data_IF_778853387865
#
_entry.id   IF_778853387865
#
_cell.length_a   1.000
_cell.length_b   1.000
_cell.length_c   1.000
_cell.angle_alpha   90.00
_cell.angle_beta   90.00
_cell.angle_gamma   90.00
#
_symmetry.space_group_name_H-M   'P 1'
#
loop_
_entity.id
_entity.type
_entity.pdbx_description
1 polymer ?
#
# COMPACT_ATOMS: atom_id res chain seq x y z
N UNK A 1 13.49 21.57 10.13
CA UNK A 1 13.54 19.59 10.67
C UNK A 1 13.56 19.44 9.34
N UNK A 2 14.74 18.42 8.97
CA UNK A 2 14.84 17.62 7.85
C UNK A 2 14.16 16.24 8.15
N UNK A 3 13.71 15.45 7.31
CA UNK A 3 13.12 14.09 7.23
C UNK A 3 13.86 13.31 7.79
N UNK A 4 15.02 13.43 7.79
CA UNK A 4 16.34 12.17 8.60
C UNK A 4 16.33 12.66 10.01
N UNK A 5 15.58 13.66 10.67
CA UNK A 5 15.24 14.43 12.18
C UNK A 5 13.87 13.86 12.32
N UNK A 6 13.41 13.70 12.12
CA UNK A 6 11.57 13.09 11.85
C UNK A 6 11.53 11.85 11.86
N UNK A 7 12.32 11.25 10.95
CA UNK A 7 11.82 9.61 11.02
C UNK A 7 12.40 8.79 12.18
N UNK A 8 13.50 9.51 13.47
CA UNK A 8 13.28 8.71 14.26
C UNK A 8 12.40 8.94 15.38
N UNK A 9 11.17 9.81 15.30
CA UNK A 9 10.64 10.13 16.19
C UNK A 9 9.00 9.59 15.80
N UNK A 10 8.61 9.50 14.04
CA UNK A 10 7.73 8.95 13.31
C UNK A 10 7.92 8.39 11.94
N UNK A 11 7.17 7.53 11.54
CA UNK A 11 7.30 7.23 10.22
C UNK A 11 6.68 8.00 8.91
N UNK A 12 7.54 8.59 7.91
CA UNK A 12 7.34 9.87 7.06
C UNK A 12 7.25 9.07 5.93
N UNK A 13 6.06 9.60 4.95
CA UNK A 13 5.90 8.97 3.75
C UNK A 13 5.60 10.41 3.00
N UNK A 14 6.48 10.25 1.87
CA UNK A 14 5.95 10.90 0.62
C UNK A 14 6.17 10.92 -0.52
N UNK A 15 4.59 11.10 -0.69
CA UNK A 15 4.18 10.03 -1.81
C UNK A 15 4.23 11.67 -3.18
N UNK A 16 4.97 10.56 -4.21
CA UNK A 16 5.53 11.07 -5.87
C UNK A 16 3.94 10.74 -6.83
N UNK A 17 3.01 10.54 -6.35
CA UNK A 17 1.41 10.21 -7.77
C UNK A 17 2.27 8.88 -8.31
N UNK A 18 2.63 9.24 -9.65
CA UNK A 18 2.84 8.64 -10.98
C UNK A 18 4.14 7.82 -10.50
N UNK A 19 4.94 8.37 -9.69
CA UNK A 19 6.12 7.41 -9.20
C UNK A 19 5.91 6.68 -8.01
N UNK A 20 5.03 6.76 -7.41
CA UNK A 20 4.79 5.66 -6.07
C UNK A 20 5.24 6.58 -5.07
N UNK A 21 5.69 6.36 -3.76
CA UNK A 21 6.05 6.79 -2.77
C UNK A 21 7.61 6.56 -1.96
N UNK A 22 7.69 7.52 -1.45
CA UNK A 22 9.35 7.12 -0.81
C UNK A 22 8.94 7.51 0.73
N UNK A 23 8.85 5.80 1.10
CA UNK A 23 8.75 6.03 3.05
C UNK A 23 10.01 6.00 3.86
N UNK A 24 10.25 6.56 4.92
CA UNK A 24 11.06 6.69 6.26
C UNK A 24 10.85 6.19 7.16
N UNK A 25 11.17 5.61 7.94
CA UNK A 25 11.04 5.27 9.03
C UNK A 25 12.28 5.24 10.29
N UNK A 26 12.38 4.50 11.41
CA UNK A 26 13.80 4.45 12.67
C UNK A 26 14.69 3.84 11.59
N UNK A 27 14.47 2.78 10.97
CA UNK A 27 15.58 1.97 10.35
C UNK A 27 15.98 1.54 9.13
N UNK A 28 15.33 2.67 8.53
CA UNK A 28 15.95 2.96 7.18
C UNK A 28 14.76 3.99 5.90
N UNK A 29 14.96 3.31 4.69
CA UNK A 29 13.98 4.53 3.51
C UNK A 29 14.24 3.77 3.08
N UNK A 30 13.11 3.57 1.72
CA UNK A 30 12.87 2.83 0.54
C UNK A 30 12.16 3.58 -0.59
N UNK A 31 12.29 3.83 -1.85
CA UNK A 31 11.21 3.68 -2.64
C UNK A 31 10.40 3.09 -3.27
N UNK A 32 9.06 2.86 -3.00
CA UNK A 32 8.28 1.77 -3.24
C UNK A 32 7.18 2.26 -4.69
N UNK A 33 7.31 1.40 -5.53
CA UNK A 33 6.60 1.85 -7.02
C UNK A 33 5.36 1.74 -6.70
N UNK A 34 4.71 2.52 -8.26
CA UNK A 34 3.33 2.95 -7.95
C UNK A 34 2.87 1.85 -8.28
N UNK A 35 1.29 1.78 -8.96
CA UNK A 35 0.52 1.00 -9.70
C UNK A 35 0.04 1.25 -10.86
N UNK A 36 0.19 0.80 -12.05
CA UNK A 36 -0.52 1.02 -13.29
C UNK A 36 -1.88 2.00 -13.14
N UNK A 37 -2.42 2.98 -13.94
CA UNK A 37 -3.61 3.26 -13.47
C UNK A 37 -4.14 4.09 -14.74
N UNK A 38 -5.02 4.14 -15.31
CA UNK A 38 -5.81 5.30 -16.07
C UNK A 38 -6.35 6.31 -15.29
N UNK A 39 -5.37 7.28 -15.04
CA UNK A 39 -5.83 8.93 -14.28
C UNK A 39 -7.03 9.32 -15.06
N UNK A 40 -8.05 9.08 -13.91
CA UNK A 40 -9.49 9.44 -14.40
C UNK A 40 -10.00 10.95 -13.25
N UNK A 41 -9.86 11.21 -12.18
CA UNK A 41 -9.70 12.16 -11.23
C UNK A 41 -8.69 11.88 -9.96
N UNK A 42 -7.83 13.06 -9.52
CA UNK A 42 -7.20 12.73 -8.60
C UNK A 42 -7.38 12.50 -6.69
N UNK A 43 -8.68 12.83 -6.83
CA UNK A 43 -9.00 13.45 -6.09
C UNK A 43 -9.07 12.29 -4.84
N UNK A 44 -9.15 12.60 -3.74
CA UNK A 44 -9.32 11.32 -2.43
C UNK A 44 -7.95 10.43 -2.59
N UNK A 45 -7.19 10.30 -3.95
CA UNK A 45 -6.13 9.71 -4.06
C UNK A 45 -4.64 9.33 -2.45
N UNK A 46 -4.66 10.89 -2.21
CA UNK A 46 -4.39 10.34 -0.46
C UNK A 46 -4.69 9.92 0.40
N UNK A 47 -6.24 10.30 0.63
CA UNK A 47 -6.74 9.59 1.82
C UNK A 47 -6.61 8.47 1.37
N UNK A 48 -6.89 7.79 0.59
CA UNK A 48 -6.82 6.51 0.28
C UNK A 48 -5.72 5.78 0.23
N UNK A 49 -4.61 6.22 -0.24
CA UNK A 49 -3.38 5.90 0.17
C UNK A 49 -2.90 5.52 1.69
N UNK A 50 -3.18 6.59 2.62
CA UNK A 50 -3.79 6.49 3.70
C UNK A 50 -4.02 5.67 4.50
N UNK A 51 -5.18 5.35 4.13
CA UNK A 51 -6.10 4.17 4.19
C UNK A 51 -5.49 3.08 4.27
N UNK A 52 -4.69 2.72 2.74
CA UNK A 52 -4.42 1.31 2.41
C UNK A 52 -3.14 1.15 3.37
N UNK A 53 -2.29 2.33 3.51
CA UNK A 53 -1.39 2.03 4.84
C UNK A 53 -1.07 1.82 6.07
N UNK A 54 -2.04 2.19 6.27
CA UNK A 54 -2.21 2.65 7.67
C UNK A 54 -3.23 1.06 8.10
N UNK A 55 -4.10 0.29 7.21
CA UNK A 55 -4.38 -1.00 7.01
C UNK A 55 -3.82 -1.81 6.83
N UNK A 56 -2.62 -1.72 6.38
CA UNK A 56 -1.45 -2.83 6.07
C UNK A 56 -0.49 -2.83 7.52
N UNK A 57 -0.51 -1.33 7.82
CA UNK A 57 0.48 -1.53 9.64
C UNK A 57 -0.36 -2.68 10.76
N UNK A 58 -1.55 -1.93 10.67
CA UNK A 58 -2.59 -2.63 11.59
C UNK A 58 -2.75 -4.29 11.36
N UNK A 59 -2.36 -4.56 10.06
CA UNK A 59 -2.44 -6.03 9.65
C UNK A 59 -1.10 -6.42 9.66
N UNK A 60 -0.02 -5.74 10.28
CA UNK A 60 1.13 -6.61 10.71
C UNK A 60 2.34 -6.42 9.41
N UNK A 61 2.14 -5.89 8.21
CA UNK A 61 2.83 -5.26 7.67
C UNK A 61 3.81 -5.00 7.37
N UNK A 62 4.60 -5.20 6.95
CA UNK A 62 5.80 -3.92 7.22
C UNK A 62 5.86 -3.30 6.75
N UNK A 63 6.82 -1.93 6.89
CA UNK A 63 6.54 -0.38 6.37
C UNK A 63 6.44 -0.56 4.61
N UNK A 64 7.31 -0.83 4.09
CA UNK A 64 7.38 -1.35 2.68
C UNK A 64 6.18 -1.73 2.03
N UNK A 65 5.99 -2.52 2.78
CA UNK A 65 4.58 -3.47 2.29
C UNK A 65 3.61 -2.79 2.20
N UNK A 66 3.40 -2.44 3.26
CA UNK A 66 2.13 -1.37 3.89
C UNK A 66 2.17 0.26 2.78
N UNK A 67 3.37 0.25 2.52
CA UNK A 67 3.63 1.57 1.57
C UNK A 67 2.83 0.99 0.46
N UNK A 68 3.20 0.18 -0.25
CA UNK A 68 2.80 -0.71 -1.43
C UNK A 68 1.61 -0.48 -1.46
N UNK A 69 0.91 -1.35 -0.25
CA UNK A 69 -0.51 -1.34 0.18
C UNK A 69 -1.48 -0.11 -0.37
N UNK A 70 -0.85 1.16 0.00
CA UNK A 70 -0.87 2.29 -0.03
C UNK A 70 -1.24 2.91 -1.63
N UNK A 71 -0.18 2.90 -2.02
CA UNK A 71 -0.34 3.12 -3.29
C UNK A 71 -0.74 1.89 -4.19
N UNK A 72 -1.24 0.65 -3.79
CA UNK A 72 -2.90 0.15 -4.45
C UNK A 72 -4.25 1.17 -4.51
N UNK A 73 -4.05 1.22 -3.27
CA UNK A 73 -5.54 1.76 -2.94
C UNK A 73 -5.54 3.09 -3.37
N UNK A 74 -4.04 4.11 -3.22
CA UNK A 74 -4.48 5.25 -4.23
C UNK A 74 -4.15 5.66 -5.57
N UNK A 75 -4.08 4.09 -6.47
CA UNK A 75 -4.02 4.04 -7.33
C UNK A 75 -5.40 3.36 -8.08
N UNK A 76 -6.09 2.63 -7.28
CA UNK A 76 -7.50 2.69 -7.57
C UNK A 76 -8.25 3.43 -7.45
N UNK A 77 -8.14 4.60 -6.65
CA UNK A 77 -8.90 5.57 -6.54
C UNK A 77 -8.97 6.94 -7.31
N UNK A 78 -7.63 6.83 -8.13
CA UNK A 78 -7.33 7.52 -9.33
C UNK A 78 -8.04 7.18 -10.55
N UNK A 79 -8.38 6.10 -10.93
CA UNK A 79 -9.07 5.23 -11.49
C UNK A 79 -10.44 5.42 -12.09
N UNK A 80 -11.24 6.23 -10.66
CA UNK A 80 -12.59 6.69 -10.36
C UNK A 80 -13.11 7.80 -10.43
N UNK A 81 -14.38 8.86 -10.33
CA UNK A 81 -14.71 10.01 -10.65
C UNK A 81 -14.86 10.49 -8.93
N UNK A 82 -14.52 11.47 -8.21
CA UNK A 82 -15.55 11.72 -7.26
C UNK A 82 -14.48 11.12 -6.03
N UNK A 83 -15.03 10.94 -4.72
CA UNK A 83 -15.27 10.04 -3.74
C UNK A 83 -15.06 8.46 -3.85
N UNK A 84 -13.83 7.96 -3.78
CA UNK A 84 -13.54 6.36 -4.15
C UNK A 84 -14.10 5.44 -3.50
N UNK A 85 -15.02 4.52 -4.18
CA UNK A 85 -15.77 3.09 -4.16
C UNK A 85 -14.77 2.11 -4.26
N UNK A 86 -14.57 1.62 -2.77
CA UNK A 86 -14.25 0.29 -2.66
C UNK A 86 -15.36 -0.58 -2.30
N UNK A 87 -15.01 -1.97 -3.12
CA UNK A 87 -16.21 -2.81 -2.70
C UNK A 87 -16.07 -3.89 -2.01
N UNK A 88 -16.47 -4.87 -1.15
CA UNK A 88 -16.27 -5.87 -0.14
C UNK A 88 -14.34 -7.02 -0.66
N UNK A 89 -15.02 -6.94 -1.79
CA UNK A 89 -13.70 -7.62 -2.73
C UNK A 89 -12.31 -7.28 -2.52
N UNK A 90 -12.27 -5.83 -3.36
CA UNK A 90 -11.17 -5.14 -2.88
C UNK A 90 -10.55 -4.70 -1.58
N UNK A 91 -11.54 -5.17 -0.67
CA UNK A 91 -10.88 -4.51 0.99
C UNK A 91 -10.26 -6.57 1.54
N UNK A 92 -10.65 -7.24 0.76
CA UNK A 92 -10.44 -8.34 0.84
C UNK A 92 -8.95 -8.73 0.80
N UNK A 93 -8.05 -7.75 -0.14
CA UNK A 93 -6.72 -7.53 -0.61
C UNK A 93 -5.89 -7.28 0.84
N UNK A 94 -6.22 -6.72 1.68
CA UNK A 94 -5.78 -6.49 2.79
C UNK A 94 -5.11 -7.55 3.76
N UNK A 95 -6.34 -8.76 3.37
CA UNK A 95 -6.18 -10.09 4.00
C UNK A 95 -5.16 -10.86 3.15
N UNK A 96 -4.56 -10.62 2.24
CA UNK A 96 -3.97 -11.54 1.24
C UNK A 96 -2.82 -11.63 1.31
N UNK A 97 -2.66 -9.60 1.67
CA UNK A 97 -0.72 -9.61 2.48
C UNK A 97 -0.25 -9.99 3.74
N UNK A 98 -1.14 -10.60 4.67
CA UNK A 98 -1.41 -11.57 5.82
C UNK A 98 -0.57 -12.73 5.60
N UNK A 99 0.05 -13.26 4.43
CA UNK A 99 0.72 -14.35 4.63
C UNK A 99 1.51 -14.61 5.40
N UNK A 100 1.54 -14.78 6.76
CA UNK A 100 2.45 -15.81 7.78
C UNK A 100 3.13 -16.43 6.80
N UNK A 101 4.58 -16.33 6.06
CA UNK A 101 5.33 -17.67 5.51
C UNK A 101 5.43 -18.61 6.91
N UNK A 102 4.55 -19.54 7.75
CA UNK A 102 4.58 -20.86 8.65
C UNK A 102 3.18 -21.55 8.52
N UNK A 103 2.72 -22.43 7.37
CA UNK A 103 2.48 -23.48 7.94
C UNK A 103 1.97 -24.43 6.56
N UNK A 104 1.46 -25.65 6.28
CA UNK A 104 1.68 -26.20 5.21
C UNK A 104 -0.23 -26.15 5.22
N UNK A 105 -0.48 -26.23 3.48
CA UNK A 105 -1.23 -26.03 2.94
C UNK A 105 -2.60 -26.60 3.65
N UNK A 106 -4.12 -25.95 3.58
CA UNK A 106 -5.05 -26.52 3.30
C UNK A 106 -6.42 -26.53 2.79
N UNK A 107 -6.16 -25.22 1.73
CA UNK A 107 -7.24 -24.48 0.89
C UNK A 107 -6.90 -24.55 -0.27
N UNK A 108 -5.49 -24.48 -0.77
CA UNK A 108 -5.40 -25.04 -2.16
C UNK A 108 -5.37 -23.46 -3.28
N UNK A 109 -5.21 -22.77 -2.61
CA UNK A 109 -4.96 -21.43 -2.85
C UNK A 109 -3.65 -20.59 -3.32
N UNK A 110 -3.03 -21.67 -4.41
CA UNK A 110 -1.38 -21.25 -4.48
C UNK A 110 -0.90 -19.78 -4.36
N UNK A 111 -0.26 -19.68 -3.51
CA UNK A 111 0.90 -18.46 -2.83
C UNK A 111 1.07 -17.43 -4.21
N UNK A 112 1.30 -18.02 -5.28
CA UNK A 112 1.13 -17.35 -6.92
C UNK A 112 0.47 -15.99 -6.85
N UNK A 113 -0.97 -16.01 -6.12
CA UNK A 113 -1.63 -14.68 -6.69
C UNK A 113 -1.02 -13.55 -5.79
N UNK A 114 -0.42 -13.41 -5.11
CA UNK A 114 0.31 -12.53 -4.47
C UNK A 114 1.74 -12.11 -5.61
N UNK A 115 2.38 -12.72 -5.64
CA UNK A 115 3.37 -12.79 -6.86
C UNK A 115 2.92 -12.45 -8.09
N UNK A 116 1.67 -12.82 -8.38
CA UNK A 116 1.21 -11.70 -9.89
C UNK A 116 0.61 -10.39 -9.93
N UNK A 117 0.19 -9.69 -8.64
CA UNK A 117 0.04 -8.35 -8.45
C UNK A 117 1.75 -7.46 -8.56
N UNK A 118 2.58 -8.18 -7.76
CA UNK A 118 3.80 -7.86 -7.47
C UNK A 118 5.22 -7.53 -8.70
N UNK A 119 5.15 -8.29 -9.32
CA UNK A 119 5.96 -8.17 -10.95
C UNK A 119 5.07 -7.94 -12.58
#
# INVERSE_FOLDING_TARGET
MEVEEVRKFCCVVVTNGRRGCKVYWRDGDVEVGPFPTNQVDPTGAGDSFLGGFVAGLVNGLTVPDAALLGNLFGSLTVGQIGLPKFDSKLLQVCLIFHCHCSLPDRFGLDCGIVCRFIQ
#
